data_IF_704734477921
#
_entry.id   IF_704734477921
#
_cell.length_a   1.000
_cell.length_b   1.000
_cell.length_c   1.000
_cell.angle_alpha   90.00
_cell.angle_beta   90.00
_cell.angle_gamma   90.00
#
_symmetry.space_group_name_H-M   'P 1'
#
loop_
_entity.id
_entity.type
_entity.pdbx_description
1 polymer ?
#
# COMPACT_ATOMS: atom_id res chain seq x y z
N UNK A 1 -5.32 -6.97 26.02
CA UNK A 1 -5.46 -5.57 25.00
C UNK A 1 -4.59 -7.06 23.36
N UNK A 2 -5.33 -6.73 22.52
CA UNK A 2 -4.26 -7.04 21.31
C UNK A 2 -3.47 -6.63 20.81
N UNK A 3 -2.29 -7.23 20.87
CA UNK A 3 -0.92 -7.05 20.34
C UNK A 3 -0.92 -7.02 18.99
N UNK A 4 -1.88 -7.04 18.11
CA UNK A 4 -2.14 -7.69 16.81
C UNK A 4 -2.81 -6.98 15.69
N UNK A 5 -2.79 -6.89 14.75
CA UNK A 5 -3.58 -6.11 13.75
C UNK A 5 -3.35 -7.02 12.06
N UNK A 6 -4.54 -7.37 11.36
CA UNK A 6 -4.39 -7.46 9.88
C UNK A 6 -3.52 -6.41 8.92
N UNK A 7 -2.54 -6.44 8.34
CA UNK A 7 -2.68 -5.38 7.32
C UNK A 7 -2.85 -5.81 5.81
N UNK A 8 -3.36 -5.76 4.87
CA UNK A 8 -3.43 -5.79 3.55
C UNK A 8 -2.65 -4.74 2.76
N UNK A 9 -1.42 -4.71 1.90
CA UNK A 9 -1.27 -4.34 1.25
C UNK A 9 -1.90 -4.28 -0.61
N UNK A 10 -2.30 -3.06 -1.32
CA UNK A 10 -2.85 -4.09 -2.70
C UNK A 10 -2.03 -2.63 -3.35
N UNK A 11 -1.32 -3.54 -4.54
CA UNK A 11 -1.23 -2.63 -5.66
C UNK A 11 -1.83 -2.52 -6.98
N UNK A 12 -1.64 -2.74 -7.84
CA UNK A 12 -2.68 -2.53 -9.34
C UNK A 12 -3.10 -3.61 -9.25
N UNK A 13 -2.77 -4.83 -9.26
CA UNK A 13 -3.75 -5.90 -9.03
C UNK A 13 -3.76 -6.96 -8.11
N UNK A 14 -3.19 -6.92 -7.19
CA UNK A 14 -2.89 -8.25 -6.51
C UNK A 14 -3.08 -7.48 -4.76
N UNK A 15 -3.41 -8.28 -3.88
CA UNK A 15 -3.66 -7.96 -2.51
C UNK A 15 -2.96 -8.95 -1.74
N UNK A 16 -2.15 -8.70 -0.75
CA UNK A 16 -1.12 -9.54 0.06
C UNK A 16 -1.80 -8.73 1.36
N UNK A 17 -1.61 -10.29 2.11
CA UNK A 17 -2.57 -9.74 3.40
C UNK A 17 -1.22 -10.70 4.64
N UNK A 18 -1.20 -9.61 5.93
CA UNK A 18 -0.18 -10.71 6.63
C UNK A 18 -0.69 -9.93 8.37
N UNK A 19 -0.83 -11.15 9.34
CA UNK A 19 -0.94 -10.51 10.47
C UNK A 19 0.30 -10.01 11.16
N UNK A 20 0.15 -8.82 11.73
CA UNK A 20 1.39 -7.95 12.33
C UNK A 20 1.24 -8.09 13.97
N UNK A 21 2.24 -8.53 14.17
CA UNK A 21 2.50 -8.14 16.04
C UNK A 21 3.40 -6.87 16.27
N UNK A 22 2.98 -6.39 16.67
CA UNK A 22 3.25 -5.24 17.19
C UNK A 22 4.45 -4.96 18.00
N UNK A 23 4.52 -6.09 18.85
CA UNK A 23 5.92 -6.14 19.89
C UNK A 23 7.30 -6.80 18.90
N UNK A 24 6.29 -7.34 17.76
CA UNK A 24 7.70 -8.00 17.37
C UNK A 24 8.14 -7.61 15.86
N UNK A 25 8.58 -6.98 15.92
CA UNK A 25 8.97 -6.13 14.35
C UNK A 25 9.86 -7.14 13.94
N UNK A 26 9.44 -7.34 12.45
CA UNK A 26 10.32 -8.06 11.39
C UNK A 26 11.17 -7.63 11.30
N UNK A 27 12.45 -8.43 10.61
CA UNK A 27 13.45 -7.73 10.25
C UNK A 27 14.11 -8.16 8.86
N UNK A 28 14.25 -7.46 7.63
CA UNK A 28 14.66 -7.45 6.63
C UNK A 28 15.87 -8.12 5.95
N UNK A 29 15.68 -8.59 4.88
CA UNK A 29 16.69 -9.59 4.36
C UNK A 29 17.54 -8.58 3.40
N UNK A 30 17.45 -7.88 2.40
CA UNK A 30 17.56 -6.98 1.39
C UNK A 30 17.22 -5.82 1.17
N UNK A 31 16.83 -4.94 1.61
CA UNK A 31 16.37 -4.24 0.84
C UNK A 31 17.37 -2.85 1.22
N UNK A 32 16.99 -1.49 0.43
CA UNK A 32 17.35 -0.14 -0.01
C UNK A 32 17.79 0.26 1.22
N UNK A 33 18.01 1.12 1.85
CA UNK A 33 18.63 1.80 3.04
C UNK A 33 17.62 3.39 3.12
N UNK A 34 17.49 3.54 2.35
CA UNK A 34 16.63 5.11 2.32
C UNK A 34 15.05 4.84 2.37
N UNK A 35 14.12 4.91 2.77
CA UNK A 35 12.85 4.92 3.47
C UNK A 35 11.77 4.94 2.12
N UNK A 36 12.54 6.35 1.03
CA UNK A 36 11.97 6.70 -0.15
C UNK A 36 12.00 5.32 -1.37
N UNK A 37 13.07 4.77 -1.34
CA UNK A 37 13.83 3.64 -1.87
C UNK A 37 12.54 2.51 -1.89
N UNK A 38 12.68 2.23 -0.34
CA UNK A 38 12.05 0.92 0.05
C UNK A 38 10.64 1.01 -0.66
N UNK A 39 9.57 2.32 -0.55
CA UNK A 39 8.10 2.24 -1.06
C UNK A 39 8.15 2.26 -2.40
N UNK A 40 9.20 2.85 -2.80
CA UNK A 40 9.13 2.24 -4.52
C UNK A 40 9.65 0.89 -5.12
N UNK A 41 10.40 0.49 -3.78
CA UNK A 41 10.74 -1.10 -4.21
C UNK A 41 9.69 -1.65 -3.86
N UNK A 42 8.75 -1.21 -2.80
CA UNK A 42 7.52 -2.06 -2.17
C UNK A 42 6.43 -2.35 -3.95
N UNK A 43 6.34 -0.67 -4.40
CA UNK A 43 5.41 -0.77 -5.08
C UNK A 43 5.55 -1.63 -6.66
N UNK A 44 6.91 -1.56 -6.95
CA UNK A 44 7.53 -2.41 -8.15
C UNK A 44 7.54 -4.40 -7.75
N UNK A 45 7.39 -4.00 -6.70
CA UNK A 45 7.38 -6.01 -6.45
C UNK A 45 5.38 -6.14 -6.57
N UNK A 46 4.90 -5.05 -5.87
CA UNK A 46 3.72 -5.49 -6.30
C UNK A 46 3.07 -5.59 -7.31
N UNK A 47 3.65 -4.43 -7.95
CA UNK A 47 3.18 -4.42 -9.92
C UNK A 47 3.93 -6.14 -10.63
N UNK A 48 4.82 -6.41 -9.59
CA UNK A 48 5.48 -7.59 -10.70
C UNK A 48 4.44 -9.25 -10.04
N UNK A 49 4.03 -9.17 -8.84
CA UNK A 49 3.01 -10.35 -8.14
C UNK A 49 2.32 -10.52 -9.78
N UNK A 50 2.22 -9.29 -9.99
CA UNK A 50 0.86 -10.03 -11.28
C UNK A 50 1.43 -11.22 -12.51
N UNK A 51 2.66 -11.28 -12.42
CA UNK A 51 3.74 -11.48 -13.14
C UNK A 51 4.50 -13.11 -12.98
N UNK A 52 4.68 -12.97 -11.46
CA UNK A 52 5.55 -13.96 -10.59
C UNK A 52 4.68 -14.35 -9.61
N UNK A 53 5.35 -15.48 -9.23
CA UNK A 53 4.99 -15.87 -7.56
C UNK A 53 6.00 -15.40 -6.54
N UNK A 54 5.65 -14.14 -5.97
CA UNK A 54 6.55 -14.15 -4.47
C UNK A 54 7.30 -15.10 -3.93
N UNK A 55 8.53 -15.35 -3.87
CA UNK A 55 9.47 -15.72 -3.05
C UNK A 55 8.80 -15.51 -1.48
N UNK A 56 9.05 -16.29 -0.42
CA UNK A 56 8.90 -16.27 1.32
C UNK A 56 9.82 -14.97 1.31
N UNK A 57 11.10 -14.39 1.05
CA UNK A 57 11.62 -13.98 1.11
C UNK A 57 11.01 -12.68 0.51
N UNK A 58 10.30 -12.47 -0.02
CA UNK A 58 10.44 -11.12 -1.04
C UNK A 58 9.03 -10.93 -0.08
N UNK A 59 7.77 -11.95 0.10
CA UNK A 59 6.45 -11.55 0.66
C UNK A 59 7.13 -10.71 2.34
N UNK A 60 8.44 -11.88 2.88
CA UNK A 60 8.54 -10.79 4.09
C UNK A 60 9.12 -9.54 4.33
N UNK A 61 10.21 -8.82 3.09
CA UNK A 61 10.20 -8.00 2.91
C UNK A 61 9.33 -6.97 2.76
N UNK A 62 8.14 -7.43 2.22
CA UNK A 62 6.62 -6.59 1.95
C UNK A 62 6.24 -6.59 2.88
N UNK A 63 5.92 -7.41 3.97
CA UNK A 63 5.25 -7.18 4.91
C UNK A 63 6.07 -5.88 5.96
N UNK A 64 7.14 -6.06 6.09
CA UNK A 64 8.18 -5.59 6.77
C UNK A 64 8.61 -3.61 6.64
N UNK A 65 8.11 -3.61 5.21
CA UNK A 65 8.15 -2.07 4.62
C UNK A 65 6.79 -2.14 5.13
N UNK A 66 6.11 -3.08 4.81
CA UNK A 66 4.65 -2.13 4.58
C UNK A 66 4.00 -2.08 6.51
N UNK A 67 4.30 -2.58 7.09
CA UNK A 67 4.39 -2.87 8.71
C UNK A 67 5.06 -1.55 9.12
N UNK A 68 6.59 -1.46 8.41
CA UNK A 68 7.52 -0.28 9.51
C UNK A 68 6.81 1.27 8.78
N UNK A 69 5.89 1.34 7.47
CA UNK A 69 5.30 2.57 7.47
C UNK A 69 3.83 2.57 8.17
N UNK A 70 3.32 1.73 8.08
CA UNK A 70 2.30 1.87 8.99
C UNK A 70 2.26 2.65 10.24
N UNK A 71 2.94 1.40 11.16
CA UNK A 71 3.45 1.68 12.35
C UNK A 71 4.19 3.34 12.57
N UNK A 72 4.96 3.94 11.70
CA UNK A 72 5.56 5.38 11.54
C UNK A 72 4.60 6.27 11.44
N UNK A 73 3.26 5.91 10.65
CA UNK A 73 2.70 7.22 10.03
C UNK A 73 1.20 7.48 10.72
N UNK A 74 0.59 6.03 11.19
CA UNK A 74 -1.02 5.61 11.99
C UNK A 74 -0.40 6.36 13.34
N UNK A 75 -0.99 7.59 13.40
CA UNK A 75 -0.79 8.52 14.67
C UNK A 75 -1.91 7.77 15.85
N UNK A 76 -2.81 7.21 15.60
CA UNK A 76 -4.03 6.12 16.78
C UNK A 76 -3.59 4.92 16.91
N UNK A 77 -3.60 4.75 17.78
CA UNK A 77 -3.63 3.24 18.17
C UNK A 77 -4.93 2.45 17.64
N UNK A 78 -5.15 1.50 16.95
CA UNK A 78 -5.57 1.26 15.99
C UNK A 78 -5.10 -0.61 16.12
N UNK A 79 -6.50 -0.94 16.64
CA UNK A 79 -6.86 -2.60 16.49
C UNK A 79 -7.65 -3.28 15.88
N UNK A 80 -7.16 -3.82 14.73
CA UNK A 80 -8.02 -4.51 14.04
C UNK A 80 -7.45 -4.92 12.18
N UNK A 81 -7.75 -4.03 11.43
CA UNK A 81 -8.02 -4.20 9.98
C UNK A 81 -6.57 -3.22 9.28
N UNK A 82 -6.25 -2.97 8.52
CA UNK A 82 -5.39 -1.72 8.36
C UNK A 82 -5.12 -1.84 6.83
N UNK A 83 -5.98 -1.32 5.32
CA UNK A 83 -5.64 -1.78 3.97
C UNK A 83 -4.55 -0.40 3.94
N UNK A 84 -3.65 -1.08 3.15
CA UNK A 84 -2.39 0.32 3.14
C UNK A 84 -2.30 0.15 1.10
N UNK A 85 -2.83 1.28 0.25
CA UNK A 85 -2.93 1.23 -1.28
C UNK A 85 -0.97 1.95 -1.38
N UNK A 86 -1.11 1.28 -2.46
CA UNK A 86 0.69 1.41 -2.95
C UNK A 86 0.17 2.05 -4.59
N UNK A 87 0.18 3.39 -4.57
CA UNK A 87 -0.60 3.89 -5.93
C UNK A 87 0.60 4.94 -6.72
N UNK A 88 0.59 4.10 -7.83
CA UNK A 88 1.34 4.99 -9.17
C UNK A 88 0.76 6.23 -9.52
N UNK A 89 2.17 6.85 -9.57
CA UNK A 89 2.20 8.25 -9.66
C UNK A 89 1.72 8.09 -11.64
N UNK A 90 1.44 9.74 -11.98
CA UNK A 90 1.39 9.51 -13.57
C UNK A 90 2.81 9.51 -14.11
N UNK A 91 3.49 10.52 -12.93
CA UNK A 91 5.08 11.23 -13.56
C UNK A 91 6.04 10.27 -12.77
N UNK A 92 6.63 9.47 -12.84
CA UNK A 92 7.89 8.47 -12.85
C UNK A 92 8.80 9.11 -12.51
N UNK A 93 9.20 9.14 -11.38
CA UNK A 93 10.28 9.77 -10.92
C UNK A 93 11.62 9.03 -11.01
N UNK A 94 12.70 9.83 -11.69
CA UNK A 94 13.61 8.41 -12.30
C UNK A 94 14.87 9.67 -13.29
N UNK A 95 16.27 9.22 -13.40
CA UNK A 95 17.19 9.86 -13.88
C UNK A 95 16.86 10.39 -14.94
N UNK A 96 16.15 10.23 -15.77
CA UNK A 96 15.77 10.91 -17.15
C UNK A 96 15.27 12.17 -17.15
N UNK A 97 16.45 13.31 -17.57
CA UNK A 97 16.21 14.51 -16.86
C UNK A 97 14.85 14.94 -17.15
N UNK A 98 13.91 14.66 -18.44
CA UNK A 98 12.70 15.06 -19.23
C UNK A 98 11.59 14.50 -18.14
N UNK A 99 11.63 13.66 -17.36
CA UNK A 99 10.97 13.13 -16.03
C UNK A 99 11.21 13.64 -14.70
N UNK A 100 12.32 14.01 -14.40
CA UNK A 100 12.60 15.07 -13.42
C UNK A 100 12.25 15.98 -12.95
N UNK A 101 11.85 17.02 -14.54
CA UNK A 101 11.85 18.42 -14.53
C UNK A 101 10.13 18.02 -14.64
N UNK A 102 9.39 17.64 -15.00
CA UNK A 102 8.07 17.44 -15.02
C UNK A 102 7.46 17.22 -13.67
N UNK A 103 8.57 16.65 -12.97
CA UNK A 103 8.31 15.77 -11.61
C UNK A 103 8.17 16.69 -10.25
N UNK A 104 9.27 17.53 -10.47
CA UNK A 104 9.56 18.18 -10.01
C UNK A 104 8.52 19.76 -9.65
N UNK A 105 8.01 19.84 -11.19
CA UNK A 105 7.00 20.62 -11.69
C UNK A 105 5.29 20.23 -10.73
N UNK A 106 5.31 19.17 -10.53
CA UNK A 106 4.09 18.55 -10.15
C UNK A 106 4.20 18.12 -8.85
N UNK A 107 5.22 18.60 -7.80
CA UNK A 107 5.66 18.16 -6.63
C UNK A 107 5.93 16.62 -6.45
N UNK A 108 6.41 15.49 -7.45
CA UNK A 108 5.87 14.07 -7.22
C UNK A 108 7.67 13.84 -7.41
N UNK A 109 7.21 13.56 -5.87
CA UNK A 109 9.11 12.69 -4.83
C UNK A 109 9.00 11.17 -5.58
N UNK A 110 7.64 10.40 -5.95
CA UNK A 110 8.01 9.35 -5.78
C UNK A 110 7.21 8.38 -6.87
N UNK A 111 7.39 7.48 -7.45
CA UNK A 111 6.83 7.10 -8.31
C UNK A 111 5.45 5.88 -7.90
N UNK A 112 5.77 5.43 -6.43
CA UNK A 112 4.71 5.23 -5.98
C UNK A 112 4.13 5.75 -4.37
N UNK A 113 3.25 5.87 -4.00
CA UNK A 113 2.41 6.63 -3.76
C UNK A 113 2.10 5.30 -1.69
N UNK A 114 1.92 5.18 -0.93
CA UNK A 114 1.45 4.71 0.37
C UNK A 114 0.35 5.47 0.67
N UNK A 115 -0.64 5.02 0.75
CA UNK A 115 -2.24 5.61 1.45
C UNK A 115 -2.92 5.22 2.86
N UNK A 116 -2.69 5.25 3.96
CA UNK A 116 -3.31 4.73 4.16
C UNK A 116 -4.75 4.57 4.43
N UNK A 117 -5.83 3.50 4.40
CA UNK A 117 -7.13 3.73 3.96
C UNK A 117 -7.26 3.64 5.63
N UNK A 118 -8.63 4.78 6.11
CA UNK A 118 -9.17 4.37 7.77
C UNK A 118 -9.45 2.56 7.74
N UNK A 119 -8.88 2.86 9.31
CA UNK A 119 -8.76 0.86 9.45
C UNK A 119 -10.26 0.82 10.09
N UNK A 120 -10.39 -0.53 10.37
CA UNK A 120 -11.41 -1.24 9.84
C UNK A 120 -11.72 -2.46 11.35
N UNK A 121 -13.18 -1.94 12.19
CA UNK A 121 -12.46 -2.68 13.29
C UNK A 121 -12.87 -4.53 12.55
N UNK A 122 -12.27 -5.13 13.54
CA UNK A 122 -12.60 -6.47 13.02
C UNK A 122 -12.35 -7.86 14.12
N UNK A 123 -12.78 -8.60 14.03
CA UNK A 123 -12.67 -9.64 15.00
C UNK A 123 -11.18 -9.97 15.47
N UNK A 124 -10.33 -10.98 16.74
CA UNK A 124 -9.39 -11.10 16.82
C UNK A 124 -9.24 -12.11 15.94
N UNK A 125 -9.71 -12.88 15.31
CA UNK A 125 -9.91 -14.10 14.25
C UNK A 125 -10.71 -14.45 13.16
N UNK A 126 -10.57 -13.17 12.21
CA UNK A 126 -11.60 -12.90 11.60
C UNK A 126 -11.44 -14.32 10.34
N UNK A 127 -12.70 -14.55 9.78
CA UNK A 127 -12.72 -15.48 8.44
C UNK A 127 -12.28 -14.57 7.20
N UNK A 128 -12.24 -15.48 6.17
CA UNK A 128 -11.91 -14.65 4.75
C UNK A 128 -13.52 -13.89 4.60
N UNK A 129 -14.26 -14.16 5.28
CA UNK A 129 -15.25 -12.88 4.28
C UNK A 129 -15.19 -11.82 5.50
N UNK A 130 -15.08 -11.67 6.75
CA UNK A 130 -14.75 -10.77 7.40
C UNK A 130 -13.60 -9.73 7.00
N UNK A 131 -12.67 -10.25 6.49
CA UNK A 131 -11.54 -9.87 6.15
C UNK A 131 -11.87 -9.02 4.77
N UNK A 132 -12.69 -9.83 3.90
CA UNK A 132 -13.26 -9.09 2.79
C UNK A 132 -14.22 -7.79 2.52
N UNK A 133 -15.06 -8.19 3.95
CA UNK A 133 -15.98 -7.03 4.02
C UNK A 133 -15.01 -5.89 4.75
N UNK A 134 -13.79 -5.95 5.44
CA UNK A 134 -13.14 -5.49 6.04
C UNK A 134 -12.27 -4.33 5.05
N UNK A 135 -12.44 -5.12 4.38
CA UNK A 135 -11.23 -4.67 2.62
C UNK A 135 -12.18 -3.50 2.02
N UNK A 136 -13.30 -4.27 1.88
CA UNK A 136 -14.38 -3.25 0.68
C UNK A 136 -14.44 -2.07 1.80
N UNK A 137 -14.86 -1.72 2.69
CA UNK A 137 -15.40 -1.07 3.69
C UNK A 137 -13.87 0.19 3.64
N UNK A 138 -12.89 -0.67 3.92
CA UNK A 138 -11.72 0.56 3.38
C UNK A 138 -11.37 1.04 2.25
N UNK A 139 -11.69 0.56 1.67
CA UNK A 139 -11.50 1.20 0.09
C UNK A 139 -12.76 2.05 -0.01
N UNK A 140 -13.74 1.50 0.29
CA UNK A 140 -15.27 2.54 0.23
C UNK A 140 -15.15 3.96 0.68
N UNK A 141 -14.43 4.07 1.81
CA UNK A 141 -13.85 4.90 2.84
C UNK A 141 -12.96 6.46 1.77
N UNK A 142 -12.15 5.55 0.73
CA UNK A 142 -10.89 6.51 0.16
C UNK A 142 -11.92 6.61 -1.10
N UNK A 143 -13.14 6.22 -1.61
CA UNK A 143 -13.43 7.10 -2.75
C UNK A 143 -13.36 8.19 -3.37
N UNK A 144 -13.78 9.08 -2.26
CA UNK A 144 -13.57 10.54 -2.38
C UNK A 144 -12.06 10.84 -2.61
N UNK A 145 -11.02 10.81 -2.19
CA UNK A 145 -10.18 11.02 -2.30
C UNK A 145 -9.12 10.26 -3.50
N UNK A 146 -9.63 9.46 -3.74
CA UNK A 146 -9.30 8.41 -5.11
C UNK A 146 -9.89 9.12 -6.60
N UNK A 147 -11.41 9.82 -6.21
CA UNK A 147 -11.67 10.54 -7.36
C UNK A 147 -11.37 12.10 -7.10
N UNK A 148 -11.16 12.67 -6.16
CA UNK A 148 -10.30 14.07 -6.08
C UNK A 148 -8.67 14.09 -6.97
N UNK A 149 -7.72 12.97 -6.33
CA UNK A 149 -6.56 12.65 -7.04
C UNK A 149 -6.79 11.90 -8.25
N UNK A 150 -7.65 11.56 -9.09
CA UNK A 150 -7.62 10.79 -10.28
C UNK A 150 -6.63 11.00 -11.30
N UNK A 151 -6.17 12.37 -11.56
CA UNK A 151 -5.76 12.91 -12.65
C UNK A 151 -3.56 12.47 -11.95
N UNK A 152 -3.67 12.66 -10.62
CA UNK A 152 -2.27 12.10 -10.02
C UNK A 152 -2.05 11.01 -10.01
N UNK A 153 -3.11 9.90 -10.01
CA UNK A 153 -3.49 8.06 -10.43
C UNK A 153 -3.57 8.23 -12.00
N UNK A 154 -2.99 8.87 -12.81
CA UNK A 154 -3.71 8.23 -13.96
C UNK A 154 -2.89 7.02 -14.70
N UNK A 155 -1.80 6.38 -13.98
CA UNK A 155 -1.21 5.64 -14.51
C UNK A 155 -1.98 4.18 -13.55
N UNK A 156 -2.56 4.29 -12.63
CA UNK A 156 -2.98 3.37 -11.81
C UNK A 156 -4.15 2.99 -12.40
N UNK A 157 -4.46 1.62 -12.94
CA UNK A 157 -5.50 1.57 -13.83
C UNK A 157 -6.70 0.70 -12.57
N UNK A 158 -6.50 0.06 -11.55
CA UNK A 158 -6.85 -0.24 -10.39
C UNK A 158 -8.28 1.11 -9.93
N UNK A 159 -7.27 2.20 -9.63
CA UNK A 159 -7.87 3.43 -9.61
C UNK A 159 -9.24 3.89 -10.02
N UNK A 160 -8.91 3.46 -11.80
CA UNK A 160 -9.39 3.97 -12.41
C UNK A 160 -10.86 3.01 -12.67
N UNK A 161 -10.45 1.82 -12.75
CA UNK A 161 -11.28 0.46 -12.63
C UNK A 161 -12.42 0.79 -11.29
N UNK A 162 -11.91 0.93 -10.18
CA UNK A 162 -12.78 1.34 -8.84
C UNK A 162 -13.42 2.22 -8.93
N UNK A 163 -13.01 3.38 -9.30
CA UNK A 163 -14.05 5.09 -9.47
C UNK A 163 -15.25 4.13 -10.79
N UNK A 164 -14.72 3.80 -11.54
CA UNK A 164 -15.66 3.50 -12.59
C UNK A 164 -16.37 2.65 -11.85
N UNK A 165 -16.37 1.25 -11.71
CA UNK A 165 -17.64 0.52 -10.21
C UNK A 165 -18.28 1.50 -9.79
N UNK A 166 -17.62 2.36 -8.85
CA UNK A 166 -18.46 2.97 -8.05
C UNK A 166 -18.67 5.21 -8.55
N UNK A 167 -19.20 4.77 -9.52
CA UNK A 167 -19.47 5.90 -10.25
C UNK A 167 -20.63 6.32 -9.94
#
# INVERSE_FOLDING_TARGET
>A
MSDNFILSVMGESEIETFDVQISHKRSPSELPSLEEDQINWLGSMLDSVAEEELTDTQKADIAYVSESYILKNLKSDFKGYVLLLVLREKWPVGQKAKFKVKADKVGASHTYIPHICEPQPIEPSPDETQIKTAEDKALASQLAFLKKNKKRFANSSAVHAYIGQNR
#
